data_IF_682462733249
#
_entry.id   IF_682462733249
#
_cell.length_a   1.000
_cell.length_b   1.000
_cell.length_c   1.000
_cell.angle_alpha   90.00
_cell.angle_beta   90.00
_cell.angle_gamma   90.00
#
_symmetry.space_group_name_H-M   'P 1'
#
loop_
_entity.id
_entity.type
_entity.pdbx_description
1 polymer ?
#
# COMPACT_ATOMS: atom_id res chain seq x y z
N UNK A 1 5.75 1.01 -4.13
CA UNK A 1 7.00 0.79 -5.29
C UNK A 1 7.16 1.37 -6.43
N UNK A 2 5.90 1.28 -7.56
CA UNK A 2 5.83 2.11 -8.51
C UNK A 2 5.91 3.31 -8.86
N UNK A 3 4.85 3.88 -7.33
CA UNK A 3 4.67 5.37 -7.73
C UNK A 3 5.97 6.69 -7.81
N UNK A 4 7.26 5.54 -7.06
CA UNK A 4 8.74 6.60 -7.54
C UNK A 4 8.60 7.06 -9.09
N UNK A 5 8.58 5.95 -9.61
CA UNK A 5 8.96 6.06 -11.30
C UNK A 5 8.09 7.07 -11.95
N UNK A 6 6.96 7.65 -11.69
CA UNK A 6 5.69 8.09 -12.45
C UNK A 6 5.73 9.58 -11.95
N UNK A 7 6.50 9.93 -10.44
CA UNK A 7 6.54 10.87 -9.75
C UNK A 7 7.64 11.68 -9.64
N UNK A 8 8.84 10.87 -10.06
CA UNK A 8 10.37 11.58 -10.23
C UNK A 8 10.38 11.89 -12.09
N UNK A 9 9.82 11.24 -12.92
CA UNK A 9 9.66 11.82 -14.27
C UNK A 9 10.51 10.89 -14.90
N UNK A 10 11.08 9.65 -14.29
CA UNK A 10 11.79 9.02 -15.28
C UNK A 10 10.44 7.25 -15.55
N UNK A 11 9.39 7.75 -15.95
CA UNK A 11 8.55 7.00 -16.74
C UNK A 11 9.12 6.10 -17.74
N UNK A 12 10.02 7.30 -19.03
CA UNK A 12 10.51 6.55 -20.29
C UNK A 12 12.08 5.92 -19.88
N UNK A 13 12.33 5.97 -18.63
CA UNK A 13 14.35 5.57 -17.91
C UNK A 13 13.65 3.88 -18.48
N UNK A 14 14.52 3.22 -19.08
CA UNK A 14 14.54 1.71 -19.44
C UNK A 14 15.43 1.21 -18.12
N UNK A 15 16.11 2.08 -17.88
CA UNK A 15 17.46 1.26 -16.91
C UNK A 15 17.09 1.60 -15.77
N UNK A 16 15.98 2.28 -15.05
CA UNK A 16 15.43 3.03 -13.88
C UNK A 16 14.24 1.67 -13.96
N UNK A 17 13.58 1.52 -15.11
CA UNK A 17 12.66 0.29 -14.99
C UNK A 17 12.98 -1.35 -14.51
N UNK A 18 14.27 -1.13 -14.81
CA UNK A 18 15.54 -2.55 -14.49
C UNK A 18 15.48 -2.46 -13.78
N UNK A 19 15.84 -2.14 -12.85
CA UNK A 19 16.18 -1.93 -11.73
C UNK A 19 15.06 -1.72 -10.83
N UNK A 20 13.84 -1.14 -10.80
CA UNK A 20 12.65 -1.01 -10.17
C UNK A 20 12.16 -2.40 -10.14
N UNK A 21 11.98 -2.84 -11.05
CA UNK A 21 11.48 -4.31 -11.25
C UNK A 21 12.29 -5.64 -10.66
N UNK A 22 14.14 -5.27 -10.60
CA UNK A 22 14.31 -6.10 -9.82
C UNK A 22 14.08 -6.08 -8.09
N UNK A 23 14.48 -4.32 -7.93
CA UNK A 23 13.53 -4.58 -6.52
C UNK A 23 12.30 -4.58 -6.28
N UNK A 24 11.24 -4.72 -7.03
CA UNK A 24 9.64 -4.91 -6.51
C UNK A 24 9.78 -7.03 -6.80
N UNK A 25 10.63 -7.05 -7.39
CA UNK A 25 10.87 -8.81 -7.19
C UNK A 25 10.98 -8.97 -5.93
N UNK A 26 12.37 -8.33 -5.50
CA UNK A 26 13.05 -9.02 -4.47
C UNK A 26 12.59 -8.78 -2.98
N UNK A 27 11.40 -7.59 -3.12
CA UNK A 27 10.79 -7.03 -1.79
C UNK A 27 9.42 -8.17 -1.76
N UNK A 28 9.27 -8.41 -3.05
CA UNK A 28 7.79 -9.21 -2.88
C UNK A 28 7.98 -10.73 -2.13
N UNK A 29 9.28 -11.29 -2.97
CA UNK A 29 9.80 -12.56 -2.37
C UNK A 29 10.20 -12.47 -1.19
N UNK A 30 10.55 -11.50 -0.80
CA UNK A 30 10.89 -11.39 0.83
C UNK A 30 9.66 -11.16 1.27
N UNK A 31 8.81 -10.56 1.11
CA UNK A 31 7.33 -10.26 1.67
C UNK A 31 6.42 -11.54 1.84
N UNK A 32 6.91 -12.37 0.91
CA UNK A 32 6.03 -13.83 0.72
C UNK A 32 6.88 -14.41 1.43
N UNK A 33 7.92 -14.94 2.03
CA UNK A 33 8.81 -15.18 3.01
C UNK A 33 7.70 -14.80 4.22
N UNK A 34 7.58 -14.08 4.56
CA UNK A 34 6.76 -13.47 5.80
C UNK A 34 5.31 -13.91 5.84
N UNK A 35 4.81 -13.84 4.59
CA UNK A 35 3.36 -14.50 4.75
C UNK A 35 3.12 -15.92 4.82
N UNK A 36 4.39 -17.03 4.37
CA UNK A 36 4.99 -18.26 4.83
C UNK A 36 5.10 -18.46 5.71
N UNK A 37 6.18 -18.06 6.49
CA UNK A 37 6.13 -17.54 7.79
C UNK A 37 4.87 -17.92 8.69
N UNK A 38 4.22 -16.40 8.60
CA UNK A 38 2.95 -16.40 9.54
C UNK A 38 1.72 -17.77 9.45
N UNK A 39 1.60 -18.40 8.38
CA UNK A 39 1.37 -19.61 7.52
C UNK A 39 1.44 -20.59 8.63
N UNK A 40 2.47 -21.08 8.49
CA UNK A 40 2.80 -21.92 9.41
C UNK A 40 3.28 -21.39 10.96
N UNK A 41 3.20 -20.68 11.50
CA UNK A 41 2.80 -20.45 12.62
C UNK A 41 1.30 -20.59 13.22
N UNK A 42 0.57 -20.03 12.33
CA UNK A 42 -0.77 -19.71 12.71
C UNK A 42 -1.52 -20.41 12.47
N UNK A 43 -1.12 -21.85 12.07
CA UNK A 43 -1.79 -23.54 11.18
C UNK A 43 -2.63 -23.80 12.36
N UNK A 44 -2.62 -23.77 13.71
CA UNK A 44 -3.96 -24.43 14.46
C UNK A 44 -4.70 -23.23 14.23
N UNK A 45 -4.61 -22.69 14.84
CA UNK A 45 -5.58 -21.01 14.60
C UNK A 45 -6.29 -20.78 13.27
N UNK A 46 -5.97 -20.67 12.23
CA UNK A 46 -6.10 -20.82 10.68
C UNK A 46 -7.04 -21.89 11.02
N UNK A 47 -6.98 -23.74 10.78
CA UNK A 47 -7.57 -24.85 10.74
C UNK A 47 -9.09 -24.92 11.49
N UNK A 48 -9.14 -23.92 12.58
CA UNK A 48 -10.35 -23.65 13.23
C UNK A 48 -11.09 -22.26 13.04
N UNK A 49 -10.79 -21.39 12.11
CA UNK A 49 -11.04 -20.23 11.66
C UNK A 49 -11.78 -20.83 9.93
N UNK A 50 -13.41 -20.11 10.21
CA UNK A 50 -14.57 -20.45 9.13
C UNK A 50 -13.98 -20.20 7.62
N UNK A 51 -13.03 -19.01 7.71
CA UNK A 51 -12.38 -18.53 6.07
C UNK A 51 -11.12 -19.09 6.06
N UNK A 52 -10.35 -18.98 6.80
CA UNK A 52 -8.78 -19.06 6.72
C UNK A 52 -8.24 -20.71 7.40
N UNK A 53 -9.31 -21.39 7.30
CA UNK A 53 -9.29 -22.76 7.27
C UNK A 53 -8.89 -23.59 5.52
N UNK A 54 -9.16 -22.63 4.78
CA UNK A 54 -8.92 -22.82 2.71
C UNK A 54 -7.59 -22.13 2.62
N UNK A 55 -6.87 -21.79 3.33
CA UNK A 55 -5.45 -21.20 3.21
C UNK A 55 -4.76 -22.88 3.04
N UNK A 56 -4.00 -22.78 1.70
CA UNK A 56 -3.27 -24.00 1.08
C UNK A 56 -2.59 -24.61 2.37
N UNK A 57 -1.41 -24.60 3.44
CA UNK A 57 -0.94 -24.85 4.46
C UNK A 57 -1.95 -24.98 5.51
N UNK A 58 -3.05 -24.60 6.10
CA UNK A 58 -4.09 -25.03 6.87
C UNK A 58 -4.97 -26.27 6.28
N UNK A 59 -5.12 -26.24 5.22
CA UNK A 59 -6.09 -27.27 4.47
C UNK A 59 -5.40 -28.43 4.27
N UNK A 60 -4.07 -28.29 4.18
CA UNK A 60 -3.36 -29.66 4.05
C UNK A 60 -3.14 -29.71 2.58
N UNK A 61 -3.26 -28.61 1.70
CA UNK A 61 -2.63 -28.78 0.17
C UNK A 61 -1.24 -28.84 0.27
N UNK A 62 -0.86 -28.08 0.53
CA UNK A 62 0.69 -28.02 0.76
C UNK A 62 1.41 -28.30 2.40
N UNK A 63 2.37 -28.99 2.43
CA UNK A 63 2.95 -29.72 3.39
C UNK A 63 3.73 -28.53 3.95
N UNK A 64 3.58 -28.79 5.62
CA UNK A 64 4.95 -27.82 5.85
C UNK A 64 6.63 -27.52 5.63
N UNK A 65 6.77 -28.83 5.19
CA UNK A 65 8.01 -28.73 4.97
C UNK A 65 8.26 -28.27 3.63
N UNK A 66 6.96 -28.28 2.56
CA UNK A 66 7.14 -27.96 1.35
C UNK A 66 7.15 -26.61 1.60
N UNK A 67 6.38 -25.90 2.44
CA UNK A 67 5.80 -24.23 2.32
C UNK A 67 7.62 -23.69 3.13
N UNK A 68 7.57 -24.39 3.72
CA UNK A 68 9.19 -24.29 4.14
C UNK A 68 10.22 -23.37 3.35
N UNK A 69 10.53 -24.98 2.56
CA UNK A 69 11.34 -24.94 1.34
C UNK A 69 11.14 -23.88 0.58
N UNK A 70 9.68 -23.71 0.26
CA UNK A 70 9.35 -22.50 -0.60
C UNK A 70 9.82 -20.89 -0.21
N UNK A 71 9.49 -21.15 1.32
CA UNK A 71 9.97 -19.44 2.00
C UNK A 71 11.69 -19.55 1.59
N UNK A 72 12.49 -20.55 2.02
CA UNK A 72 13.50 -20.64 2.36
C UNK A 72 14.07 -19.91 0.81
N UNK A 73 13.84 -20.61 -0.45
CA UNK A 73 13.89 -19.85 -1.65
C UNK A 73 13.65 -18.99 -1.69
N UNK A 74 12.25 -18.40 -1.30
CA UNK A 74 12.04 -17.08 -1.35
C UNK A 74 12.98 -16.11 -0.82
N UNK A 75 13.42 -16.18 0.54
CA UNK A 75 13.96 -15.49 1.07
C UNK A 75 15.54 -15.12 0.20
N UNK A 76 15.89 -16.15 0.20
CA UNK A 76 17.52 -16.87 -0.78
C UNK A 76 17.40 -15.55 -1.68
N UNK A 77 16.48 -16.17 -2.69
CA UNK A 77 16.40 -15.13 -4.43
C UNK A 77 16.30 -14.00 -3.76
N UNK A 78 15.91 -13.13 -3.12
CA UNK A 78 14.46 -12.20 -2.90
C UNK A 78 16.21 -11.26 -2.26
N UNK A 79 16.79 -11.81 -1.01
CA UNK A 79 17.76 -11.22 -0.66
C UNK A 79 18.40 -11.57 -1.74
N UNK A 80 19.01 -11.97 -2.44
CA UNK A 80 20.34 -12.26 -4.02
C UNK A 80 19.81 -10.27 -4.56
N UNK A 81 18.36 -11.12 -4.92
CA UNK A 81 17.88 -9.81 -5.93
C UNK A 81 18.06 -8.06 -5.65
N UNK A 82 17.67 -8.45 -3.89
CA UNK A 82 18.03 -6.93 -3.07
C UNK A 82 19.20 -6.69 -3.24
N UNK A 83 20.72 -7.39 -2.87
CA UNK A 83 21.97 -7.19 -2.96
C UNK A 83 22.38 -6.68 -4.32
N UNK A 84 21.27 -6.93 -5.32
CA UNK A 84 22.11 -6.04 -6.97
C UNK A 84 21.49 -4.80 -6.75
N UNK A 85 20.54 -4.46 -6.34
CA UNK A 85 20.09 -2.70 -6.17
C UNK A 85 20.51 -2.42 -5.22
N UNK A 86 21.28 -3.01 -3.97
CA UNK A 86 22.58 -1.86 -3.47
C UNK A 86 22.26 -1.87 -1.77
N UNK A 87 23.06 -1.48 -1.03
CA UNK A 87 22.99 -1.80 0.61
C UNK A 87 22.06 -1.19 1.01
N UNK A 88 21.47 0.16 0.78
CA UNK A 88 20.36 0.85 1.10
C UNK A 88 18.93 0.37 1.04
N UNK A 89 18.58 -0.43 0.08
CA UNK A 89 17.69 -1.17 -0.24
C UNK A 89 17.84 -2.50 0.24
N UNK A 90 18.86 -3.09 0.88
CA UNK A 90 18.67 -3.77 1.85
C UNK A 90 18.59 -3.53 3.26
N UNK A 91 19.15 -2.22 3.78
CA UNK A 91 18.88 -1.84 4.91
C UNK A 91 17.23 -1.52 4.90
N UNK A 92 16.29 -0.93 4.05
CA UNK A 92 14.79 -0.45 4.04
C UNK A 92 14.25 -1.99 4.11
N UNK A 93 15.05 -2.94 3.39
CA UNK A 93 14.25 -4.37 3.37
C UNK A 93 14.49 -5.00 4.87
N UNK A 94 15.65 -5.03 5.54
CA UNK A 94 15.83 -5.74 7.02
C UNK A 94 14.99 -4.88 7.81
N UNK A 95 15.06 -3.65 7.61
CA UNK A 95 14.11 -2.83 8.81
C UNK A 95 12.44 -3.03 8.00
N UNK A 96 11.93 -3.36 7.16
CA UNK A 96 10.70 -3.70 6.90
C UNK A 96 10.34 -5.15 7.03
N UNK A 97 11.38 -6.10 7.44
CA UNK A 97 11.11 -7.65 7.82
C UNK A 97 11.35 -7.61 9.05
N UNK A 98 11.75 -6.31 9.92
CA UNK A 98 11.86 -6.31 11.72
C UNK A 98 10.50 -5.53 11.72
N UNK A 99 10.15 -5.32 11.20
CA UNK A 99 8.41 -4.47 11.32
C UNK A 99 7.60 -5.65 10.95
N UNK A 100 7.75 -6.19 10.19
CA UNK A 100 6.49 -6.99 10.39
C UNK A 100 6.64 -8.69 11.12
N UNK A 101 7.64 -8.99 12.11
CA UNK A 101 8.60 -9.67 13.27
C UNK A 101 7.62 -8.95 14.10
N UNK A 102 8.08 -7.55 14.58
CA UNK A 102 7.76 -7.01 15.62
C UNK A 102 6.48 -6.65 15.62
N UNK A 103 5.39 -6.69 14.48
CA UNK A 103 3.94 -6.16 14.22
C UNK A 103 3.64 -8.00 15.08
N UNK A 104 3.79 -9.00 13.96
CA UNK A 104 3.41 -10.04 14.25
C UNK A 104 3.67 -10.93 15.73
N UNK A 105 4.38 -10.76 15.95
CA UNK A 105 4.73 -11.03 18.05
C UNK A 105 4.13 -10.41 19.06
N UNK A 106 4.22 -8.73 18.80
CA UNK A 106 3.78 -8.11 19.92
C UNK A 106 2.46 -6.88 19.86
N UNK A 107 2.85 -6.33 17.97
CA UNK A 107 2.08 -4.49 18.20
C UNK A 107 0.75 -5.16 17.40
N UNK A 108 0.80 -6.50 16.93
CA UNK A 108 -0.58 -6.74 16.47
C UNK A 108 -1.77 -6.78 17.67
N UNK A 109 -1.28 -6.88 19.00
CA UNK A 109 -2.33 -6.70 20.03
C UNK A 109 -2.38 -4.90 20.60
N UNK A 110 -1.89 -4.41 20.34
CA UNK A 110 -1.80 -3.09 20.68
C UNK A 110 -2.71 -1.92 19.78
N UNK A 111 -3.94 -1.21 20.48
CA UNK A 111 -4.96 0.06 20.28
C UNK A 111 -3.77 1.06 18.88
N UNK A 112 -4.40 0.96 17.68
CA UNK A 112 -3.68 2.34 17.01
C UNK A 112 -2.14 1.70 16.30
N UNK A 113 -1.75 0.93 17.25
CA UNK A 113 -0.19 0.82 16.32
C UNK A 113 -0.48 -0.04 15.58
N UNK A 114 -1.37 -0.66 15.40
CA UNK A 114 -1.20 -2.24 14.90
C UNK A 114 -1.87 -1.20 13.13
N UNK A 115 -2.76 -0.45 12.91
CA UNK A 115 -2.97 0.06 11.68
C UNK A 115 -1.43 1.49 11.38
N UNK A 116 -0.64 2.01 12.34
CA UNK A 116 0.11 2.88 12.17
C UNK A 116 1.29 1.64 11.50
N UNK A 117 1.80 0.73 12.13
CA UNK A 117 2.69 -0.19 11.34
C UNK A 117 1.93 -0.96 10.24
N UNK A 118 1.11 -0.96 9.83
CA UNK A 118 0.30 -1.20 8.95
C UNK A 118 0.71 0.04 7.58
N UNK A 119 0.55 1.16 7.80
CA UNK A 119 0.60 2.25 7.04
C UNK A 119 2.33 2.72 6.69
N UNK A 120 2.62 1.76 8.22
CA UNK A 120 4.29 1.90 7.83
C UNK A 120 4.97 1.29 6.68
N UNK A 121 4.60 -0.43 6.89
CA UNK A 121 4.77 -0.99 5.65
C UNK A 121 4.38 -0.78 4.59
N UNK A 122 3.59 0.03 4.19
CA UNK A 122 3.01 1.04 3.09
C UNK A 122 4.38 1.76 2.51
N UNK A 123 4.36 2.60 3.27
CA UNK A 123 5.63 3.66 3.53
C UNK A 123 7.08 2.69 3.29
N UNK A 124 7.60 1.80 3.85
CA UNK A 124 8.63 1.25 3.30
C UNK A 124 8.32 0.83 1.95
N UNK A 125 7.50 0.09 1.44
CA UNK A 125 7.46 0.06 -0.03
C UNK A 125 7.22 1.24 -0.95
N UNK A 126 7.37 2.41 -0.56
CA UNK A 126 7.05 3.87 -1.58
C UNK A 126 8.81 4.03 -1.24
N UNK A 127 9.05 4.10 -0.02
CA UNK A 127 11.00 4.33 -0.03
C UNK A 127 11.62 3.09 -0.83
N UNK A 128 11.39 2.25 -0.39
CA UNK A 128 12.02 1.10 -1.18
C UNK A 128 12.51 1.14 -3.06
N UNK A 129 10.99 1.90 -3.51
CA UNK A 129 10.49 1.93 -5.10
C UNK A 129 11.03 3.22 -4.95
N UNK A 130 11.40 4.05 -4.61
CA UNK A 130 12.21 5.27 -4.74
C UNK A 130 13.57 4.95 -5.08
N UNK A 131 14.05 4.37 -3.65
CA UNK A 131 16.00 4.20 -3.52
C UNK A 131 15.93 3.17 -5.05
N UNK A 132 15.20 2.41 -5.41
CA UNK A 132 15.58 1.09 -6.31
C UNK A 132 16.10 1.74 -7.87
N UNK A 133 15.49 2.82 -7.72
CA UNK A 133 16.04 4.02 -9.02
C UNK A 133 16.61 5.25 -8.78
N UNK A 134 17.61 5.20 -7.60
CA UNK A 134 18.26 6.46 -7.06
C UNK A 134 17.75 7.97 -7.18
N UNK A 135 15.94 7.80 -7.11
CA UNK A 135 15.47 9.16 -7.04
C UNK A 135 15.56 9.68 -5.79
N UNK A 136 15.69 11.32 -5.66
CA UNK A 136 14.49 11.90 -4.38
C UNK A 136 13.21 11.81 -4.18
N UNK A 137 13.43 11.07 -2.86
CA UNK A 137 12.26 10.78 -1.83
C UNK A 137 11.87 11.77 -1.44
N UNK A 138 10.67 12.73 -2.46
CA UNK A 138 9.44 13.72 -1.83
C UNK A 138 9.06 13.47 -0.64
N UNK A 139 9.41 14.56 0.68
CA UNK A 139 8.26 14.22 1.28
C UNK A 139 7.21 13.87 1.15
N UNK A 140 6.09 14.47 0.45
CA UNK A 140 4.73 14.10 -0.08
C UNK A 140 4.47 13.33 -0.40
N UNK A 141 5.37 12.40 -1.14
CA UNK A 141 5.03 10.75 -1.10
C UNK A 141 4.89 10.39 0.00
N UNK A 142 5.76 10.75 1.19
CA UNK A 142 6.12 9.54 2.47
C UNK A 142 4.35 9.88 3.08
N UNK A 143 4.63 10.98 3.14
CA UNK A 143 2.90 11.64 3.68
C UNK A 143 1.80 11.20 3.27
N UNK A 144 1.63 11.50 1.87
CA UNK A 144 0.43 11.08 0.93
C UNK A 144 0.17 9.26 1.29
N UNK A 145 1.17 8.46 1.15
CA UNK A 145 1.53 7.17 0.99
C UNK A 145 0.95 6.50 2.42
N UNK A 146 1.26 7.58 3.32
CA UNK A 146 0.87 7.18 4.82
C UNK A 146 -0.47 7.47 5.13
N UNK A 147 -0.69 8.19 4.89
CA UNK A 147 -2.62 8.81 4.77
C UNK A 147 -3.26 7.76 4.27
N UNK A 148 -3.17 7.56 2.92
CA UNK A 148 -3.52 6.43 2.26
C UNK A 148 -3.82 5.03 2.72
N UNK A 149 -2.87 4.79 3.24
CA UNK A 149 -2.62 3.23 4.10
C UNK A 149 -3.36 3.68 5.37
N UNK A 150 -3.24 4.47 5.91
CA UNK A 150 -4.26 4.84 7.68
C UNK A 150 -5.44 4.68 6.85
N UNK A 151 -5.98 5.11 5.84
CA UNK A 151 -7.11 5.08 5.46
C UNK A 151 -8.06 3.80 5.30
N UNK A 152 -7.27 3.21 4.35
CA UNK A 152 -7.03 1.83 3.80
C UNK A 152 -7.52 0.61 4.73
N UNK A 153 -6.36 1.51 6.26
CA UNK A 153 -6.33 0.15 7.11
C UNK A 153 -7.67 0.58 8.50
N UNK A 154 -7.45 1.77 8.35
CA UNK A 154 -8.96 2.39 9.16
C UNK A 154 -10.35 1.88 8.71
N UNK A 155 -10.58 1.46 7.47
CA UNK A 155 -11.14 1.57 6.66
C UNK A 155 -11.83 -0.38 7.04
N UNK A 156 -10.76 -1.19 6.97
CA UNK A 156 -10.58 -2.09 7.23
C UNK A 156 -10.96 -2.54 8.78
N UNK A 157 -10.48 -2.28 9.44
CA UNK A 157 -10.78 -2.07 11.20
C UNK A 157 -12.05 -1.82 11.38
N UNK A 158 -12.72 -1.47 10.46
CA UNK A 158 -14.19 -0.54 10.70
C UNK A 158 -15.34 -2.04 10.50
N UNK A 159 -14.69 -2.44 9.34
CA UNK A 159 -15.67 -3.32 8.54
C UNK A 159 -15.22 -4.86 9.52
N UNK A 160 -14.36 -5.27 10.31
CA UNK A 160 -13.93 -6.35 11.10
C UNK A 160 -15.13 -6.18 12.61
N UNK A 161 -15.41 -4.50 12.46
CA UNK A 161 -15.68 -4.26 13.84
C UNK A 161 -17.24 -4.74 13.57
N UNK A 162 -17.95 -4.49 12.36
CA UNK A 162 -19.09 -4.52 11.62
C UNK A 162 -19.48 -6.04 11.30
N UNK A 163 -18.71 -6.81 11.00
CA UNK A 163 -19.12 -8.27 11.12
C UNK A 163 -18.61 -9.04 12.00
N UNK A 164 -18.54 -8.77 12.72
CA UNK A 164 -18.15 -9.57 14.02
C UNK A 164 -19.18 -9.50 14.89
N UNK A 165 -20.07 -10.51 15.34
CA UNK A 165 -20.84 -10.64 16.39
C UNK A 165 -20.19 -10.97 17.62
N UNK A 166 -19.24 -12.44 17.90
CA UNK A 166 -18.02 -12.19 18.94
C UNK A 166 -16.54 -11.25 18.50
N UNK A 167 -16.47 -10.06 18.94
CA UNK A 167 -15.21 -9.96 18.67
C UNK A 167 -13.28 -10.44 19.15
N UNK A 168 -14.00 -11.48 19.71
CA UNK A 168 -12.65 -11.84 20.26
C UNK A 168 -12.51 -13.17 19.58
N UNK A 169 -12.91 -13.79 18.49
CA UNK A 169 -12.82 -14.80 17.99
C UNK A 169 -11.83 -14.67 16.49
N UNK A 170 -11.69 -13.03 15.98
CA UNK A 170 -10.98 -12.48 15.25
C UNK A 170 -10.02 -11.82 15.30
N UNK A 171 -9.85 -10.90 16.80
CA UNK A 171 -8.78 -10.15 16.89
C UNK A 171 -9.15 -9.83 18.49
N UNK A 172 -7.88 -9.91 19.79
CA UNK A 172 -8.20 -9.39 20.60
C UNK A 172 -8.51 -8.15 21.02
N UNK A 173 -7.69 -6.94 20.21
CA UNK A 173 -7.56 -5.64 19.94
C UNK A 173 -8.99 -5.01 19.83
N UNK A 174 -9.62 -5.79 18.84
CA UNK A 174 -11.14 -5.17 17.90
C UNK A 174 -12.14 -4.91 19.41
N UNK A 175 -11.60 -5.46 20.74
CA UNK A 175 -12.71 -5.11 22.09
C UNK A 175 -12.46 -3.90 22.21
N UNK A 176 -10.93 -3.18 22.57
CA UNK A 176 -11.01 -1.93 22.76
C UNK A 176 -11.23 -0.65 22.08
N UNK A 177 -11.51 -1.10 20.71
CA UNK A 177 -12.21 -0.18 19.32
C UNK A 177 -13.41 0.58 19.70
N UNK A 178 -13.84 1.65 19.66
CA UNK A 178 -15.66 1.87 19.59
C UNK A 178 -15.22 2.30 17.97
N UNK A 179 -16.36 1.61 17.76
CA UNK A 179 -16.70 2.06 16.00
C UNK A 179 -16.78 3.40 16.04
N UNK A 180 -17.37 4.45 16.66
CA UNK A 180 -17.24 5.48 16.70
C UNK A 180 -15.80 6.48 16.87
N UNK A 181 -15.01 5.66 16.90
CA UNK A 181 -13.50 6.49 17.15
C UNK A 181 -13.05 5.85 15.76
N UNK A 182 -12.84 4.75 15.32
CA UNK A 182 -12.54 4.71 14.43
C UNK A 182 -13.29 5.58 12.86
N UNK A 183 -14.78 5.26 13.29
CA UNK A 183 -15.39 6.17 11.90
C UNK A 183 -14.87 7.78 12.09
N UNK A 184 -14.17 8.62 13.08
CA UNK A 184 -13.81 9.98 12.96
C UNK A 184 -12.41 10.06 12.95
N UNK A 185 -11.27 8.68 13.00
CA UNK A 185 -10.19 8.36 12.74
C UNK A 185 -9.88 9.00 11.27
N UNK A 186 -11.22 7.99 10.62
CA UNK A 186 -11.45 7.58 8.94
C UNK A 186 -11.52 8.81 8.74
N UNK A 187 -12.29 9.89 8.86
CA UNK A 187 -12.82 11.31 8.42
C UNK A 187 -11.56 12.29 8.45
N UNK A 188 -11.23 12.50 9.87
CA UNK A 188 -9.98 13.06 10.14
C UNK A 188 -8.83 12.30 9.21
N UNK A 189 -8.40 11.30 9.22
CA UNK A 189 -7.26 10.96 7.91
C UNK A 189 -7.90 11.37 6.55
N UNK A 190 -8.96 10.76 5.90
CA UNK A 190 -9.46 11.71 4.94
C UNK A 190 -9.19 12.67 4.47
N UNK A 191 -9.81 13.56 5.52
CA UNK A 191 -9.64 14.91 5.46
C UNK A 191 -7.96 15.61 5.26
N UNK A 192 -7.02 14.93 5.82
CA UNK A 192 -5.61 14.99 6.39
C UNK A 192 -5.43 14.87 4.79
N UNK A 193 -5.69 13.64 4.11
CA UNK A 193 -4.93 12.80 3.44
C UNK A 193 -5.08 13.89 1.80
N UNK A 194 -6.74 14.17 1.77
CA UNK A 194 -6.96 15.93 1.11
C UNK A 194 -6.18 16.97 1.00
N UNK A 195 -6.54 17.44 2.01
CA UNK A 195 -5.29 18.38 3.04
C UNK A 195 -3.43 18.51 2.51
N UNK A 196 -3.16 17.52 2.83
CA UNK A 196 -1.67 17.06 2.04
C UNK A 196 -1.84 16.69 0.40
N UNK A 197 -2.80 16.00 -0.22
CA UNK A 197 -2.67 16.30 -1.38
C UNK A 197 -2.68 17.36 -1.87
N UNK A 198 -3.59 18.31 -1.63
CA UNK A 198 -4.01 19.70 -2.22
C UNK A 198 -2.53 20.49 -1.83
N UNK A 199 -1.81 20.18 -0.98
CA UNK A 199 -0.58 21.41 -0.56
C UNK A 199 0.65 21.25 -1.42
N UNK A 200 0.30 19.38 -1.84
CA UNK A 200 1.41 18.76 -2.70
C UNK A 200 0.87 19.67 -4.30
N UNK A 201 0.08 19.42 -4.24
CA UNK A 201 -0.58 20.10 -6.41
C UNK A 201 -0.08 21.72 -6.31
N UNK A 202 -0.17 22.36 -5.16
CA UNK A 202 -0.05 23.57 -4.84
C UNK A 202 1.70 24.24 -4.89
N UNK A 203 1.91 23.43 -3.90
CA UNK A 203 3.21 23.70 -3.91
C UNK A 203 4.50 23.32 -4.89
N UNK A 204 4.15 22.75 -5.99
CA UNK A 204 4.89 21.93 -7.25
C UNK A 204 5.04 23.80 -7.92
N UNK A 205 5.95 24.05 -8.51
CA UNK A 205 6.72 24.77 -9.16
C UNK A 205 5.54 25.41 -10.69
N UNK A 206 5.07 24.53 -10.86
CA UNK A 206 4.06 24.58 -11.89
C UNK A 206 2.62 23.80 -11.42
N UNK A 207 1.24 24.74 -10.76
CA UNK A 207 0.58 24.35 -10.34
C UNK A 207 -0.77 23.78 -10.77
N UNK A 208 -0.65 23.35 -12.74
CA UNK A 208 -1.18 22.58 -13.32
C UNK A 208 -1.52 21.12 -12.59
N UNK A 209 -0.63 21.02 -11.82
CA UNK A 209 -1.47 19.64 -10.78
C UNK A 209 -2.56 19.11 -10.56
N UNK A 210 -3.27 21.07 -10.11
CA UNK A 210 -4.77 21.07 -9.46
C UNK A 210 -5.64 20.39 -9.73
N UNK A 211 -5.53 20.60 -11.38
CA UNK A 211 -6.43 19.27 -12.35
C UNK A 211 -7.02 18.42 -11.97
N UNK A 212 -6.10 17.54 -11.03
CA UNK A 212 -5.96 16.38 -10.49
C UNK A 212 -7.10 16.39 -9.01
N UNK A 213 -7.12 17.48 -8.96
CA UNK A 213 -7.96 17.22 -7.42
C UNK A 213 -9.37 17.05 -7.23
N UNK A 214 -10.45 17.25 -8.63
CA UNK A 214 -11.62 16.69 -8.47
C UNK A 214 -11.87 14.79 -8.72
N UNK A 215 -10.49 14.64 -9.53
CA UNK A 215 -10.48 12.46 -9.09
C UNK A 215 -10.41 12.59 -7.87
N UNK A 216 -9.26 12.78 -6.67
CA UNK A 216 -8.74 12.63 -5.40
C UNK A 216 -10.04 12.64 -4.59
N UNK A 217 -10.38 14.41 -4.88
CA UNK A 217 -11.66 14.34 -3.66
C UNK A 217 -12.73 12.80 -4.00
N UNK A 218 -13.09 12.45 -5.61
CA UNK A 218 -13.97 11.68 -5.65
C UNK A 218 -13.53 10.36 -5.18
N UNK A 219 -12.07 9.98 -5.31
CA UNK A 219 -11.77 8.57 -4.89
C UNK A 219 -11.83 8.36 -3.68
N UNK A 220 -11.77 9.21 -2.51
CA UNK A 220 -12.00 9.49 -1.52
C UNK A 220 -13.18 9.95 -0.90
N UNK A 221 -14.48 10.20 -1.47
CA UNK A 221 -15.68 10.16 -1.34
C UNK A 221 -16.47 8.86 -1.67
N UNK A 222 -15.74 8.78 -2.73
CA UNK A 222 -16.14 6.80 -3.30
C UNK A 222 -15.75 5.76 -2.21
N UNK A 223 -14.83 5.71 -1.81
CA UNK A 223 -14.36 5.02 -0.90
C UNK A 223 -14.56 5.03 0.54
N UNK A 224 -15.35 6.33 0.96
CA UNK A 224 -15.90 6.24 2.16
C UNK A 224 -17.19 5.75 2.32
N UNK A 225 -17.46 6.43 1.04
CA UNK A 225 -19.66 5.93 0.47
C UNK A 225 -19.41 4.27 0.67
N UNK A 226 -18.26 3.51 0.15
CA UNK A 226 -18.12 2.11 0.01
C UNK A 226 -17.91 1.34 0.96
N UNK A 227 -16.93 2.48 2.22
CA UNK A 227 -16.91 1.43 3.15
C UNK A 227 -18.11 1.53 4.07
N UNK A 228 -19.15 2.12 4.19
CA UNK A 228 -20.23 2.13 4.39
C UNK A 228 -21.59 1.60 3.85
N UNK A 229 -21.50 1.21 2.81
CA UNK A 229 -22.59 0.39 1.98
C UNK A 229 -22.60 -0.83 1.22
N UNK A 230 -20.95 -1.04 1.70
CA UNK A 230 -20.47 -2.80 1.16
C UNK A 230 -19.38 -3.24 1.66
N UNK A 231 -19.79 -4.15 1.25
CA UNK A 231 -18.31 -5.31 2.24
C UNK A 231 -16.79 -5.05 1.43
N UNK A 232 -16.60 -3.64 0.59
CA UNK A 232 -15.46 -3.66 0.17
C UNK A 232 -14.49 -3.29 1.05
N UNK A 233 -14.30 -3.05 1.93
CA UNK A 233 -13.57 -2.28 3.06
C UNK A 233 -13.19 -3.75 3.32
N UNK A 234 -13.49 -5.14 3.74
CA UNK A 234 -13.00 -5.94 4.18
C UNK A 234 -11.39 -6.18 3.33
N UNK A 235 -10.99 -6.42 2.16
CA UNK A 235 -10.09 -5.99 1.80
C UNK A 235 -9.95 -5.32 -0.01
N UNK A 236 -8.77 -4.60 0.74
CA UNK A 236 -8.34 -3.45 -0.48
C UNK A 236 -8.61 -3.45 -2.00
N UNK A 237 -8.12 -4.62 -2.43
CA UNK A 237 -8.45 -5.23 -3.33
C UNK A 237 -9.58 -5.11 -4.74
N UNK A 238 -10.97 -5.37 -3.61
CA UNK A 238 -12.26 -5.18 -4.05
C UNK A 238 -12.77 -4.06 -4.30
N UNK A 239 -11.98 -2.78 -4.04
CA UNK A 239 -12.24 -1.39 -4.94
C UNK A 239 -11.97 -1.20 -6.38
N UNK A 240 -10.93 -2.37 -6.64
CA UNK A 240 -10.91 -2.77 -8.57
C UNK A 240 -11.89 -3.82 -8.88
N UNK A 241 -13.03 -3.82 -8.03
CA UNK A 241 -14.47 -4.27 -8.51
C UNK A 241 -15.63 -3.53 -8.78
N UNK A 242 -15.22 -2.29 -8.17
CA UNK A 242 -16.12 -0.72 -8.24
C UNK A 242 -15.36 0.07 -9.53
N UNK A 243 -16.47 -0.30 -10.82
CA UNK A 243 -16.10 0.35 -12.03
C UNK A 243 -15.84 1.82 -11.68
N UNK A 244 -16.82 3.08 -11.12
CA UNK A 244 -16.34 4.34 -10.86
C UNK A 244 -15.05 4.18 -10.10
N UNK A 245 -14.91 3.60 -9.27
CA UNK A 245 -13.25 3.83 -8.78
C UNK A 245 -12.11 3.28 -9.57
N UNK A 246 -12.39 2.63 -10.43
CA UNK A 246 -11.09 1.94 -11.32
C UNK A 246 -11.28 3.10 -12.43
N UNK A 247 -12.68 3.58 -13.07
CA UNK A 247 -12.37 4.81 -14.29
C UNK A 247 -12.16 5.77 -13.57
N UNK A 248 -11.93 6.28 -12.28
CA UNK A 248 -11.64 7.38 -11.59
C UNK A 248 -10.24 7.04 -11.28
N UNK A 249 -9.50 6.19 -11.36
CA UNK A 249 -8.02 6.07 -10.97
C UNK A 249 -7.33 5.83 -12.07
N UNK A 250 -8.20 5.70 -12.86
CA UNK A 250 -7.17 5.80 -14.56
C UNK A 250 -7.54 6.87 -15.16
N UNK A 251 -8.16 7.66 -14.82
CA UNK A 251 -8.55 8.81 -15.18
C UNK A 251 -7.33 9.98 -14.27
N UNK A 252 -7.14 9.64 -13.17
CA UNK A 252 -6.41 10.40 -12.23
C UNK A 252 -4.98 9.64 -12.75
N UNK A 253 -4.89 8.75 -12.76
CA UNK A 253 -3.63 8.67 -13.45
C UNK A 253 -2.85 9.08 -14.86
N UNK A 254 -3.84 9.20 -15.80
CA UNK A 254 -3.83 9.74 -17.18
C UNK A 254 -2.93 11.30 -17.12
N UNK A 255 -4.37 11.89 -16.34
CA UNK A 255 -4.18 13.38 -16.04
C UNK A 255 -2.96 13.27 -15.35
N UNK A 256 -2.65 12.94 -13.97
CA UNK A 256 -0.88 12.84 -13.62
C UNK A 256 -0.04 12.88 -14.28
N UNK A 257 0.32 12.47 -15.22
CA UNK A 257 1.05 11.54 -16.12
C UNK A 257 1.40 12.69 -17.19
N UNK A 258 0.15 13.57 -17.67
CA UNK A 258 -0.33 14.13 -18.55
C UNK A 258 0.88 15.44 -18.23
N UNK A 259 0.20 15.88 -17.07
CA UNK A 259 0.70 17.14 -16.43
C UNK A 259 2.03 17.06 -15.98
N UNK A 260 2.54 16.30 -14.82
CA UNK A 260 4.17 15.59 -14.63
C UNK A 260 5.24 16.10 -15.58
N UNK A 261 4.74 15.58 -17.16
CA UNK A 261 5.25 14.96 -17.76
C UNK A 261 5.76 16.17 -19.08
N UNK A 262 4.35 17.61 -18.65
CA UNK A 262 4.52 18.90 -19.45
C UNK A 262 4.10 18.43 -20.88
N UNK A 263 3.59 17.45 -20.92
CA UNK A 263 3.00 16.90 -22.41
C UNK A 263 2.11 18.17 -23.21
N UNK A 264 1.30 19.07 -22.64
CA UNK A 264 0.54 20.00 -23.13
C UNK A 264 1.35 21.19 -23.87
N UNK A 265 2.54 21.36 -22.92
CA UNK A 265 3.45 22.71 -23.24
C UNK A 265 4.22 22.19 -24.64
N UNK A 266 5.05 21.00 -24.37
CA UNK A 266 5.09 20.74 -25.46
C UNK A 266 4.43 20.55 -26.87
N UNK A 267 3.11 20.18 -26.95
CA UNK A 267 2.12 20.05 -27.83
C UNK A 267 1.61 21.07 -27.90
N UNK A 268 1.61 22.42 -27.14
CA UNK A 268 1.30 24.17 -27.42
C UNK A 268 2.54 24.66 -28.24
N UNK A 269 3.54 24.48 -27.99
CA UNK A 269 5.05 24.92 -28.22
C UNK A 269 5.18 23.93 -30.28
N UNK A 270 4.88 22.87 -29.94
CA UNK A 270 5.00 22.18 -31.04
C UNK A 270 3.69 22.59 -32.90
N UNK A 271 2.47 23.26 -31.96
CA UNK A 271 1.67 23.80 -32.88
C UNK A 271 1.77 25.33 -33.11
N UNK A 272 2.90 25.57 -32.49
CA UNK A 272 3.11 27.16 -33.03
C UNK A 272 2.47 28.33 -31.97
N UNK A 273 1.77 27.74 -31.04
CA UNK A 273 0.73 28.24 -30.14
C UNK A 273 1.60 29.34 -29.27
N UNK A 274 2.53 28.67 -28.62
CA UNK A 274 3.33 29.78 -27.60
C UNK A 274 5.03 29.59 -27.97
N UNK A 275 5.13 30.78 -27.84
CA UNK A 275 6.48 30.84 -28.54
C UNK A 275 7.33 31.89 -27.23
#
# INVERSE_FOLDING_TARGET
MLLGIVFSKNLFDLEAWASLLVGVVAFTAVAGTMYVFNDINDLEEDRNHPEKRHRPIASGQVSVPVAAGFAVLLAVGGLGAAYSVGPVFLAVLAVYVAQNVLYSLYFKQVVYVDVILVALGFVLRAIAGVIAIDVFLSPWLIVSTSLLALVLALGKRRHELESTTEPQETRSVLTEYAKSDVDQLLVMTMASLLMAYSLYTFSRTDPVMMVTLPFAFFGVFRYHHLVYTTDIASQPQYLFTDRPSVVNLILWACVSVLMLYNVPERVLAALGVVG
#
